data_IF_846739433008
#
_entry.id   IF_846739433008
#
_cell.length_a   1.000
_cell.length_b   1.000
_cell.length_c   1.000
_cell.angle_alpha   90.00
_cell.angle_beta   90.00
_cell.angle_gamma   90.00
#
_symmetry.space_group_name_H-M   'P 1'
#
loop_
_entity.id
_entity.type
_entity.pdbx_description
1 polymer ?
#
# COMPACT_ATOMS: atom_id res chain seq x y z
N UNK A 1 -0.25 -70.98 -39.56
CA UNK A 1 -1.48 -70.91 -40.69
C UNK A 1 -2.67 -70.57 -39.53
N UNK A 2 -3.31 -69.27 -40.05
CA UNK A 2 -4.37 -69.06 -39.49
C UNK A 2 -4.67 -67.94 -38.43
N UNK A 3 -4.68 -66.58 -38.69
CA UNK A 3 -4.88 -65.55 -38.07
C UNK A 3 -6.54 -65.57 -38.01
N UNK A 4 -7.01 -65.16 -36.90
CA UNK A 4 -9.05 -64.48 -37.06
C UNK A 4 -8.25 -63.48 -35.63
N UNK A 5 -8.86 -62.46 -36.25
CA UNK A 5 -9.67 -61.15 -35.66
C UNK A 5 -10.35 -61.47 -34.68
N UNK A 6 -10.08 -60.22 -33.55
CA UNK A 6 -11.51 -59.98 -32.76
C UNK A 6 -11.38 -58.61 -32.49
N UNK A 7 -12.16 -58.12 -33.41
CA UNK A 7 -12.72 -56.97 -33.40
C UNK A 7 -13.46 -56.39 -31.53
N UNK A 8 -12.80 -55.61 -30.84
CA UNK A 8 -13.34 -55.28 -29.85
C UNK A 8 -14.10 -53.82 -30.04
N UNK A 9 -15.16 -53.73 -29.77
CA UNK A 9 -16.11 -52.26 -29.94
C UNK A 9 -15.86 -51.58 -28.46
N UNK A 10 -15.01 -50.83 -28.82
CA UNK A 10 -14.82 -49.58 -27.05
C UNK A 10 -16.12 -49.01 -27.42
N UNK A 11 -16.91 -49.20 -26.42
CA UNK A 11 -18.11 -48.52 -26.54
C UNK A 11 -18.06 -46.69 -25.64
N UNK A 12 -17.52 -45.70 -25.97
CA UNK A 12 -17.15 -43.94 -25.52
C UNK A 12 -18.60 -43.95 -24.88
N UNK A 13 -18.71 -44.10 -23.19
CA UNK A 13 -19.69 -43.54 -22.71
C UNK A 13 -19.32 -41.82 -22.73
N UNK A 14 -19.65 -41.18 -23.34
CA UNK A 14 -19.82 -39.55 -23.05
C UNK A 14 -20.27 -39.06 -22.19
N UNK A 15 -19.57 -39.18 -20.69
CA UNK A 15 -20.21 -38.58 -19.72
C UNK A 15 -20.09 -36.58 -20.09
N UNK A 16 -21.64 -36.86 -20.05
CA UNK A 16 -22.26 -35.58 -20.13
C UNK A 16 -21.82 -34.46 -19.19
N UNK A 17 -20.83 -33.80 -18.80
CA UNK A 17 -20.63 -32.51 -17.56
C UNK A 17 -22.07 -31.89 -18.21
N UNK A 18 -23.03 -32.13 -17.20
CA UNK A 18 -24.03 -31.37 -17.04
C UNK A 18 -23.64 -30.33 -16.03
N UNK A 19 -23.05 -29.21 -16.65
CA UNK A 19 -23.49 -27.75 -16.37
C UNK A 19 -24.60 -27.67 -15.84
N UNK A 20 -24.64 -28.20 -14.11
CA UNK A 20 -25.72 -27.50 -12.98
C UNK A 20 -25.59 -26.01 -13.39
N UNK A 21 -26.72 -25.33 -13.62
CA UNK A 21 -26.90 -24.11 -14.08
C UNK A 21 -26.89 -23.53 -12.35
N UNK A 22 -26.67 -23.60 -11.50
CA UNK A 22 -26.06 -23.62 -9.95
C UNK A 22 -26.67 -21.95 -9.95
N UNK A 23 -28.12 -22.26 -9.36
CA UNK A 23 -29.23 -21.19 -9.47
C UNK A 23 -28.87 -19.88 -8.77
N UNK A 24 -28.63 -18.42 -9.42
CA UNK A 24 -27.75 -17.50 -9.37
C UNK A 24 -28.40 -17.10 -7.63
N UNK A 25 -27.31 -16.80 -6.80
CA UNK A 25 -27.39 -16.11 -5.88
C UNK A 25 -28.19 -14.88 -5.56
N UNK A 26 -29.21 -15.09 -4.92
CA UNK A 26 -30.23 -13.65 -4.35
C UNK A 26 -29.60 -12.63 -4.30
N UNK A 27 -28.08 -12.53 -3.44
CA UNK A 27 -27.53 -12.34 -2.84
C UNK A 27 -26.90 -11.21 -3.98
N UNK A 28 -26.35 -10.01 -3.46
CA UNK A 28 -25.59 -8.95 -4.24
C UNK A 28 -24.34 -9.24 -3.65
N UNK A 29 -22.94 -9.36 -5.01
CA UNK A 29 -21.81 -9.94 -4.85
C UNK A 29 -20.73 -8.49 -4.69
N UNK A 30 -20.55 -8.43 -3.78
CA UNK A 30 -18.99 -7.59 -3.38
C UNK A 30 -17.57 -8.66 -4.14
N UNK A 31 -17.02 -7.71 -4.17
CA UNK A 31 -15.31 -8.09 -4.83
C UNK A 31 -14.41 -6.90 -4.78
N UNK A 32 -13.94 -7.46 -3.65
CA UNK A 32 -12.70 -7.00 -3.00
C UNK A 32 -11.31 -7.39 -3.46
N UNK A 33 -10.77 -6.37 -4.61
CA UNK A 33 -9.27 -6.37 -5.04
C UNK A 33 -8.35 -5.55 -3.81
N UNK A 34 -7.66 -6.69 -3.48
CA UNK A 34 -6.22 -6.37 -1.90
C UNK A 34 -7.18 -6.51 -0.99
N UNK A 35 -6.19 -7.41 -0.20
CA UNK A 35 -6.26 -7.94 1.36
C UNK A 35 -5.50 -7.19 1.98
N UNK A 36 -5.33 -5.46 1.68
CA UNK A 36 -4.49 -5.09 3.27
C UNK A 36 -5.35 -4.35 3.97
N UNK A 37 -5.09 -2.84 4.11
CA UNK A 37 -5.43 -1.54 5.00
C UNK A 37 -6.90 -1.29 4.43
N UNK A 38 -6.88 -1.31 3.28
CA UNK A 38 -8.54 -0.57 2.39
C UNK A 38 -9.41 -1.44 2.33
N UNK A 39 -8.64 -2.73 1.50
CA UNK A 39 -9.65 -3.81 1.46
C UNK A 39 -10.35 -4.45 2.38
N UNK A 40 -9.63 -5.16 3.79
CA UNK A 40 -9.75 -5.49 5.24
C UNK A 40 -10.47 -4.94 5.64
N UNK A 41 -10.49 -3.81 5.97
CA UNK A 41 -11.38 -2.72 6.62
C UNK A 41 -12.58 -2.15 5.72
N UNK A 42 -12.87 -2.50 4.36
CA UNK A 42 -14.28 -2.30 3.54
C UNK A 42 -14.51 -3.75 3.95
N UNK A 43 -14.17 -5.26 4.25
CA UNK A 43 -14.58 -6.01 4.06
C UNK A 43 -15.32 -6.48 5.70
N UNK A 44 -14.73 -5.75 6.76
CA UNK A 44 -14.93 -5.78 8.06
C UNK A 44 -16.51 -4.80 8.04
N UNK A 45 -16.08 -3.65 7.68
CA UNK A 45 -17.62 -2.70 7.60
C UNK A 45 -19.15 -3.14 6.64
N UNK A 46 -18.35 -4.17 5.51
CA UNK A 46 -19.87 -4.37 4.60
C UNK A 46 -20.06 -5.86 5.55
N UNK A 47 -19.66 -6.52 6.30
CA UNK A 47 -19.84 -7.44 7.34
C UNK A 47 -21.19 -6.68 8.07
N UNK A 48 -20.73 -6.39 8.87
CA UNK A 48 -21.49 -5.39 9.96
C UNK A 48 -22.64 -4.53 9.36
N UNK A 49 -22.51 -3.86 8.40
CA UNK A 49 -23.82 -3.15 7.64
C UNK A 49 -24.84 -3.66 7.08
N UNK A 50 -24.09 -4.78 6.54
CA UNK A 50 -25.02 -5.70 5.29
C UNK A 50 -24.65 -6.96 5.13
N UNK A 51 -24.87 -8.08 6.23
CA UNK A 51 -24.71 -9.02 6.13
C UNK A 51 -25.43 -10.38 5.37
N UNK A 52 -26.05 -9.46 4.29
CA UNK A 52 -27.09 -10.05 3.38
C UNK A 52 -25.59 -10.17 2.12
N UNK A 53 -24.97 -9.66 1.90
CA UNK A 53 -24.06 -9.02 0.68
C UNK A 53 -22.91 -10.31 0.83
N UNK A 54 -22.67 -11.14 -0.52
CA UNK A 54 -21.36 -11.96 -0.65
C UNK A 54 -20.71 -11.11 -0.52
N UNK A 55 -19.80 -11.29 0.03
CA UNK A 55 -18.40 -10.45 0.06
C UNK A 55 -17.15 -11.70 -0.33
N UNK A 56 -16.24 -11.24 -1.28
CA UNK A 56 -15.19 -11.74 -1.87
C UNK A 56 -14.14 -10.79 -1.70
N UNK A 57 -12.96 -11.40 -0.93
CA UNK A 57 -11.55 -10.61 -0.75
C UNK A 57 -10.51 -11.52 -1.41
N UNK A 58 -10.03 -10.81 -2.80
CA UNK A 58 -8.82 -11.41 -3.65
C UNK A 58 -7.60 -10.41 -3.17
N UNK A 59 -6.69 -11.54 -2.70
CA UNK A 59 -5.19 -10.87 -2.75
C UNK A 59 -4.40 -12.17 -3.06
N UNK A 60 -3.05 -11.49 -4.03
CA UNK A 60 -1.84 -12.74 -4.09
C UNK A 60 -1.46 -12.95 -3.27
N UNK A 61 -1.09 -12.99 -1.82
CA UNK A 61 -0.38 -13.05 -0.30
C UNK A 61 -1.62 -13.62 0.51
N UNK A 62 -1.72 -14.96 1.14
CA UNK A 62 -2.23 -15.76 1.95
C UNK A 62 -2.24 -14.37 3.09
N UNK A 63 -0.95 -14.04 3.38
CA UNK A 63 -0.61 -13.57 5.17
C UNK A 63 -0.68 -12.08 4.89
N UNK A 64 -1.12 -10.82 5.44
CA UNK A 64 -0.94 -9.81 5.14
C UNK A 64 0.02 -9.78 6.31
N UNK A 65 1.19 -8.54 6.26
CA UNK A 65 2.19 -7.86 6.67
C UNK A 65 2.17 -6.51 6.76
N UNK A 66 2.33 -6.05 8.26
CA UNK A 66 1.72 -4.54 8.49
C UNK A 66 3.18 -3.59 7.93
N UNK A 67 2.99 -2.66 7.80
CA UNK A 67 4.27 -1.31 7.82
C UNK A 67 3.94 -0.78 8.74
N UNK A 68 3.05 0.04 9.50
CA UNK A 68 3.09 0.37 10.76
C UNK A 68 4.21 0.10 11.67
N UNK A 69 4.79 0.79 12.38
CA UNK A 69 5.84 1.27 13.05
C UNK A 69 7.34 0.24 12.10
N UNK A 70 6.95 0.26 11.14
CA UNK A 70 8.54 -0.82 10.93
C UNK A 70 9.97 0.02 11.28
N UNK A 71 9.53 1.20 11.24
CA UNK A 71 11.06 2.15 10.99
C UNK A 71 11.53 1.65 12.78
N UNK A 72 10.82 2.36 13.44
CA UNK A 72 11.08 1.88 15.20
C UNK A 72 12.08 0.10 15.30
N UNK A 73 11.21 -0.86 14.38
CA UNK A 73 11.65 -2.11 14.58
C UNK A 73 12.79 -2.48 14.20
N UNK A 74 12.99 -1.94 12.64
CA UNK A 74 13.93 -1.81 11.84
C UNK A 74 15.52 -1.99 12.45
N UNK A 75 15.36 -1.10 13.58
CA UNK A 75 16.61 -0.61 14.43
C UNK A 75 16.66 -0.96 16.04
N UNK A 76 15.51 -1.74 16.22
CA UNK A 76 15.43 -2.33 17.60
C UNK A 76 14.96 -1.66 18.81
N UNK A 77 13.97 -0.44 17.73
CA UNK A 77 13.68 0.48 18.93
C UNK A 77 12.15 -0.05 19.82
N UNK A 78 11.63 -1.16 19.05
CA UNK A 78 10.53 -1.60 19.86
C UNK A 78 10.57 -3.17 19.44
N UNK A 79 10.57 -4.22 20.59
CA UNK A 79 10.52 -5.10 20.69
C UNK A 79 9.09 -6.12 19.96
N UNK A 80 8.18 -5.11 19.77
CA UNK A 80 6.74 -5.43 19.23
C UNK A 80 7.09 -6.17 17.96
N UNK A 81 6.55 -7.27 17.71
CA UNK A 81 6.85 -7.68 16.49
C UNK A 81 5.63 -7.20 15.26
N UNK A 82 6.02 -6.86 13.94
CA UNK A 82 5.03 -6.85 13.18
C UNK A 82 4.10 -7.49 13.15
N UNK A 83 2.57 -7.07 12.91
CA UNK A 83 1.62 -8.00 12.94
C UNK A 83 1.43 -8.96 11.52
N UNK A 84 1.45 -10.04 11.54
CA UNK A 84 0.89 -10.64 10.62
C UNK A 84 -0.47 -11.48 10.55
N UNK A 85 -0.93 -10.86 9.77
CA UNK A 85 -2.58 -11.65 9.67
C UNK A 85 -2.97 -12.54 8.55
N UNK A 86 -2.78 -13.63 9.24
CA UNK A 86 -3.71 -14.96 8.31
C UNK A 86 -4.89 -14.39 7.35
N UNK A 87 -5.26 -13.81 6.53
CA UNK A 87 -6.71 -13.34 6.11
C UNK A 87 -7.47 -14.52 5.82
N UNK A 88 -7.31 -16.03 5.56
CA UNK A 88 -8.33 -16.61 5.47
C UNK A 88 -8.78 -17.08 6.84
N UNK A 89 -7.80 -16.80 7.94
CA UNK A 89 -8.49 -17.28 9.40
C UNK A 89 -9.34 -16.25 9.81
N UNK A 90 -9.02 -14.58 9.43
CA UNK A 90 -9.54 -13.34 9.34
C UNK A 90 -11.11 -13.30 8.79
N UNK A 91 -11.07 -14.05 7.44
CA UNK A 91 -11.95 -13.75 6.45
C UNK A 91 -13.31 -15.08 7.14
N UNK A 92 -12.63 -15.98 7.30
CA UNK A 92 -13.55 -17.32 8.46
C UNK A 92 -14.26 -16.69 9.61
N UNK A 93 -13.17 -15.76 10.98
CA UNK A 93 -13.51 -15.25 11.87
C UNK A 93 -14.60 -13.69 11.51
N UNK A 94 -14.87 -13.51 10.32
CA UNK A 94 -15.71 -11.94 10.21
C UNK A 94 -16.56 -12.51 9.51
N UNK A 95 -17.20 -13.78 8.64
CA UNK A 95 -17.95 -14.33 7.65
C UNK A 95 -18.17 -13.67 6.17
N UNK A 96 -16.48 -13.42 5.77
CA UNK A 96 -16.42 -13.13 3.97
C UNK A 96 -15.52 -14.30 3.67
N UNK A 97 -15.95 -14.22 2.62
CA UNK A 97 -14.50 -15.26 1.49
C UNK A 97 -12.81 -14.61 1.19
N UNK A 98 -12.05 -15.62 1.10
CA UNK A 98 -10.81 -14.92 0.74
C UNK A 98 -10.49 -16.00 -0.48
N UNK A 99 -9.97 -14.99 -1.42
CA UNK A 99 -8.89 -16.09 -2.47
C UNK A 99 -7.73 -15.18 -2.19
N UNK A 100 -6.88 -16.46 -2.25
CA UNK A 100 -5.43 -16.45 -2.84
C UNK A 100 -5.31 -16.73 -3.89
N UNK A 101 -5.26 -15.21 -4.73
CA UNK A 101 -5.24 -15.57 -6.43
C UNK A 101 -4.33 -13.97 -6.73
N UNK A 102 -3.79 -13.99 -7.70
CA UNK A 102 -3.16 -13.11 -8.57
C UNK A 102 -4.68 -12.86 -9.65
N UNK A 103 -4.46 -11.58 -9.75
CA UNK A 103 -5.99 -10.75 -10.87
C UNK A 103 -5.25 -10.64 -12.03
N UNK A 104 -5.64 -11.07 -12.93
CA UNK A 104 -4.91 -11.27 -14.26
C UNK A 104 -5.61 -9.90 -15.25
N UNK A 105 -7.02 -10.08 -15.03
CA UNK A 105 -8.10 -8.86 -15.86
C UNK A 105 -9.40 -8.15 -14.89
N UNK A 106 -9.33 -7.16 -14.94
CA UNK A 106 -11.05 -6.70 -14.73
C UNK A 106 -11.58 -6.51 -16.04
N UNK A 107 -12.90 -7.14 -16.33
CA UNK A 107 -13.39 -7.08 -17.44
C UNK A 107 -14.69 -6.52 -16.83
N UNK A 108 -14.45 -5.06 -17.28
CA UNK A 108 -15.91 -4.09 -16.84
C UNK A 108 -17.15 -4.27 -17.13
N UNK A 109 -17.04 -4.46 -18.62
CA UNK A 109 -18.22 -5.14 -19.69
C UNK A 109 -19.20 -6.25 -18.57
N UNK A 110 -18.29 -6.96 -19.11
CA UNK A 110 -19.14 -8.19 -18.18
C UNK A 110 -18.91 -8.36 -16.57
N UNK A 111 -18.19 -7.56 -15.94
CA UNK A 111 -18.78 -7.62 -14.86
C UNK A 111 -18.00 -8.77 -14.03
N UNK A 112 -16.32 -8.84 -14.14
CA UNK A 112 -16.26 -9.88 -14.11
C UNK A 112 -14.56 -9.54 -13.51
N UNK A 113 -14.00 -10.23 -12.04
CA UNK A 113 -12.57 -10.67 -12.08
C UNK A 113 -12.10 -11.78 -12.95
N UNK A 114 -11.03 -11.36 -13.35
CA UNK A 114 -10.61 -12.73 -14.07
C UNK A 114 -9.13 -13.17 -13.21
N UNK A 115 -8.80 -14.45 -12.63
CA UNK A 115 -7.95 -15.25 -12.22
C UNK A 115 -7.24 -16.22 -12.59
N UNK A 116 -6.11 -16.83 -12.51
CA UNK A 116 -5.58 -18.15 -12.39
C UNK A 116 -6.68 -19.37 -12.42
N UNK A 117 -7.68 -19.15 -10.48
CA UNK A 117 -7.98 -19.42 -9.88
C UNK A 117 -9.90 -19.94 -10.67
N UNK A 118 -9.79 -18.76 -11.57
CA UNK A 118 -11.80 -18.96 -12.23
C UNK A 118 -11.54 -17.69 -12.15
N UNK A 119 -13.32 -17.76 -12.96
CA UNK A 119 -14.06 -15.90 -13.11
C UNK A 119 -14.82 -15.52 -11.75
N UNK A 120 -14.61 -14.50 -11.71
CA UNK A 120 -15.36 -14.03 -10.31
C UNK A 120 -16.84 -12.77 -10.88
N UNK A 121 -17.52 -12.51 -11.05
CA UNK A 121 -18.90 -12.38 -11.44
C UNK A 121 -19.03 -11.32 -10.01
N UNK A 122 -19.41 -9.29 -10.27
CA UNK A 122 -19.52 -8.78 -9.17
C UNK A 122 -21.01 -7.89 -9.42
N UNK A 123 -21.38 -7.78 -8.79
CA UNK A 123 -22.22 -6.75 -8.88
C UNK A 123 -21.91 -4.95 -8.11
N UNK A 124 -20.65 -5.36 -7.27
CA UNK A 124 -20.10 -4.29 -6.92
C UNK A 124 -18.59 -4.69 -6.79
N UNK A 125 -17.59 -3.80 -7.27
CA UNK A 125 -16.31 -4.12 -7.41
C UNK A 125 -15.55 -2.95 -6.28
N UNK A 126 -14.48 -3.43 -5.14
CA UNK A 126 -14.07 -2.45 -4.65
C UNK A 126 -12.05 -2.40 -5.21
N UNK A 127 -11.90 -1.66 -5.58
CA UNK A 127 -9.79 -1.33 -6.08
C UNK A 127 -9.58 -1.53 -5.06
N UNK A 128 -8.79 -2.01 -4.23
CA UNK A 128 -8.03 -1.77 -3.03
C UNK A 128 -6.51 -1.72 -3.02
N UNK A 129 -6.09 -2.21 -4.09
CA UNK A 129 -5.03 -2.93 -4.67
C UNK A 129 -3.80 -2.10 -3.79
N UNK A 130 -3.77 -0.81 -3.53
CA UNK A 130 -2.65 -0.19 -3.05
C UNK A 130 -1.81 0.77 -4.36
N UNK A 131 -0.31 0.33 -4.45
CA UNK A 131 0.95 0.99 -5.21
C UNK A 131 1.35 0.18 -5.56
N UNK A 132 2.19 0.51 -6.47
CA UNK A 132 3.95 -0.50 -6.71
C UNK A 132 4.85 0.27 -7.33
N UNK A 133 5.98 0.09 -6.68
CA UNK A 133 7.28 1.01 -7.69
C UNK A 133 7.31 0.61 -8.94
N UNK A 134 7.78 1.93 -9.51
CA UNK A 134 8.20 1.92 -11.03
C UNK A 134 9.83 2.45 -11.25
N UNK A 135 10.18 0.81 -11.11
CA UNK A 135 11.47 0.46 -11.48
C UNK A 135 11.70 0.85 -12.97
N UNK A 136 10.67 0.87 -13.78
CA UNK A 136 11.12 1.41 -15.31
C UNK A 136 11.77 3.00 -15.22
N UNK A 137 10.80 3.88 -14.28
CA UNK A 137 11.34 4.63 -14.18
C UNK A 137 13.04 5.23 -13.91
N UNK A 138 13.99 4.18 -13.22
CA UNK A 138 15.38 3.97 -12.95
C UNK A 138 15.87 3.60 -14.59
N UNK A 139 15.30 1.99 -14.92
CA UNK A 139 15.90 1.05 -15.60
C UNK A 139 15.34 1.06 -16.88
N UNK A 140 14.55 1.53 -17.47
CA UNK A 140 13.81 1.44 -18.53
C UNK A 140 13.16 0.25 -19.05
N UNK A 141 13.91 -0.33 -20.02
CA UNK A 141 13.42 -1.85 -20.26
C UNK A 141 15.07 -2.91 -20.01
N UNK A 142 15.63 -2.57 -18.74
CA UNK A 142 16.82 -3.51 -18.54
C UNK A 142 16.08 -3.70 -16.60
N UNK A 143 15.61 -4.74 -17.11
CA UNK A 143 14.98 -6.04 -15.67
C UNK A 143 16.33 -6.37 -14.98
N UNK A 144 17.23 -6.66 -15.62
CA UNK A 144 18.35 -7.46 -14.69
C UNK A 144 18.57 -6.58 -13.70
N UNK A 145 19.49 -4.77 -14.14
CA UNK A 145 19.80 -4.22 -13.02
C UNK A 145 18.46 -3.86 -11.84
N UNK A 146 16.83 -3.78 -12.61
CA UNK A 146 15.61 -3.26 -11.89
C UNK A 146 15.43 -4.77 -10.76
N UNK A 147 15.89 -5.73 -10.91
CA UNK A 147 15.34 -6.90 -10.41
C UNK A 147 16.84 -6.94 -9.24
N UNK A 148 17.88 -6.98 -9.99
CA UNK A 148 19.19 -6.87 -8.90
C UNK A 148 19.02 -5.45 -8.00
N UNK A 149 18.54 -4.92 -8.54
CA UNK A 149 18.43 -3.10 -7.12
C UNK A 149 17.17 -4.11 -6.25
N UNK A 150 15.92 -4.22 -6.57
CA UNK A 150 15.06 -4.71 -6.06
C UNK A 150 15.56 -5.71 -4.81
N UNK A 151 16.44 -6.67 -5.09
CA UNK A 151 16.43 -7.83 -4.13
C UNK A 151 17.87 -7.28 -3.42
N UNK A 152 19.07 -6.71 -3.77
CA UNK A 152 19.86 -6.03 -3.01
C UNK A 152 19.38 -5.00 -2.34
N UNK A 153 18.78 -3.95 -2.61
CA UNK A 153 18.81 -2.71 -2.12
C UNK A 153 17.30 -2.44 -1.31
N UNK A 154 16.52 -3.04 -1.05
CA UNK A 154 15.14 -2.93 -0.96
C UNK A 154 14.78 -1.65 -0.45
N UNK A 155 13.70 -1.10 -0.38
CA UNK A 155 13.08 0.30 0.08
C UNK A 155 12.45 0.08 1.70
N UNK A 156 12.00 -1.14 1.90
CA UNK A 156 11.50 -1.43 3.12
C UNK A 156 10.10 -0.56 2.94
N UNK A 157 9.50 -0.71 1.82
CA UNK A 157 7.75 0.34 1.59
C UNK A 157 7.09 -0.67 1.16
N UNK A 158 7.52 -1.71 0.89
CA UNK A 158 6.54 -2.96 1.06
C UNK A 158 6.61 -3.86 1.52
N UNK A 159 5.71 -4.71 2.46
CA UNK A 159 5.98 -5.57 3.61
C UNK A 159 7.09 -7.19 3.76
N UNK A 160 6.86 -7.17 2.34
CA UNK A 160 7.60 -8.17 2.02
C UNK A 160 9.17 -8.00 1.90
N UNK A 161 9.52 -6.59 1.96
CA UNK A 161 10.96 -6.37 2.10
C UNK A 161 11.26 -6.45 3.24
N UNK A 162 11.05 -6.66 4.03
CA UNK A 162 10.87 -5.56 5.64
C UNK A 162 11.81 -6.67 6.37
N UNK A 163 11.82 -7.73 6.43
CA UNK A 163 12.67 -9.07 6.63
C UNK A 163 13.95 -8.94 6.02
N UNK A 164 13.93 -8.67 4.81
CA UNK A 164 15.19 -8.48 3.85
C UNK A 164 16.36 -7.80 4.78
N UNK A 165 15.28 -6.56 4.15
CA UNK A 165 16.35 -5.36 4.94
C UNK A 165 16.14 -4.83 6.13
N UNK A 166 15.86 -5.88 7.81
CA UNK A 166 16.27 -5.98 8.78
C UNK A 166 17.49 -6.53 8.62
N UNK A 167 17.87 -7.63 8.03
CA UNK A 167 18.98 -8.65 7.76
C UNK A 167 20.03 -8.04 7.70
N UNK A 168 19.98 -7.35 6.43
CA UNK A 168 21.02 -6.87 5.64
C UNK A 168 21.13 -5.50 6.36
N UNK A 169 20.62 -4.55 7.35
CA UNK A 169 21.01 -3.62 8.18
C UNK A 169 21.79 -3.93 9.13
N UNK A 170 21.26 -5.17 9.76
CA UNK A 170 21.94 -6.00 11.05
C UNK A 170 23.75 -5.95 10.27
N UNK A 171 23.75 -6.50 9.17
CA UNK A 171 24.93 -7.03 8.64
C UNK A 171 25.81 -6.11 8.53
N UNK A 172 25.10 -4.84 7.98
CA UNK A 172 25.82 -3.36 7.95
C UNK A 172 27.31 -3.15 8.86
N UNK A 173 28.23 -3.13 7.90
CA UNK A 173 29.86 -3.13 8.67
C UNK A 173 29.98 -1.15 8.74
N UNK A 174 29.44 -0.47 7.89
CA UNK A 174 30.33 0.68 8.08
C UNK A 174 29.68 1.44 6.65
N UNK A 175 30.37 2.74 6.68
CA UNK A 175 30.17 3.18 5.00
C UNK A 175 29.21 3.80 4.83
N UNK A 176 29.81 4.23 3.75
CA UNK A 176 27.85 5.19 3.12
C UNK A 176 26.44 4.06 3.15
N UNK A 177 25.41 4.65 4.17
CA UNK A 177 24.32 4.00 3.89
C UNK A 177 23.14 5.38 3.16
N UNK A 178 22.60 5.22 2.06
CA UNK A 178 21.97 6.00 1.22
C UNK A 178 20.52 5.98 1.16
N UNK A 179 20.12 6.79 1.51
CA UNK A 179 18.28 6.78 1.18
C UNK A 179 17.96 7.67 0.55
N UNK A 180 16.97 7.02 -0.30
CA UNK A 180 16.30 8.01 -0.99
C UNK A 180 15.07 8.66 -0.91
N UNK A 181 14.29 9.84 -1.25
CA UNK A 181 13.36 10.37 -0.71
C UNK A 181 12.27 10.90 -2.32
N UNK A 182 11.62 9.66 -3.14
CA UNK A 182 11.40 10.27 -4.07
C UNK A 182 10.24 11.34 -4.32
N UNK A 183 9.91 12.17 -5.76
CA UNK A 183 9.16 13.18 -5.77
C UNK A 183 7.58 12.67 -5.34
N UNK A 184 6.78 13.66 -4.07
CA UNK A 184 5.25 12.73 -3.65
C UNK A 184 4.88 12.90 -5.54
N UNK A 185 3.13 11.65 -5.47
CA UNK A 185 3.10 11.38 -3.73
C UNK A 185 3.74 10.05 -4.04
N UNK A 186 4.41 9.41 -2.58
CA UNK A 186 5.07 8.81 -2.18
C UNK A 186 4.17 7.98 -0.60
N UNK A 187 4.29 7.08 -0.43
CA UNK A 187 3.93 6.22 0.62
C UNK A 187 4.44 7.00 1.94
N UNK A 188 3.83 7.30 2.84
CA UNK A 188 3.91 7.90 3.97
C UNK A 188 5.59 8.56 4.17
N UNK A 189 4.76 10.15 4.06
CA UNK A 189 5.85 11.23 3.36
C UNK A 189 6.97 11.59 4.25
N UNK A 190 6.61 11.41 6.13
CA UNK A 190 7.71 11.45 6.93
C UNK A 190 8.45 10.23 7.23
N UNK A 191 8.07 9.08 6.43
CA UNK A 191 8.81 7.68 6.83
C UNK A 191 10.39 7.83 6.26
N UNK A 192 10.77 8.44 5.68
CA UNK A 192 12.61 8.50 4.98
C UNK A 192 12.84 9.36 5.91
N UNK A 193 12.57 10.10 6.40
CA UNK A 193 12.55 10.79 7.22
C UNK A 193 13.12 10.39 8.55
N UNK A 194 12.31 9.94 9.35
CA UNK A 194 11.62 9.02 10.67
C UNK A 194 13.30 8.17 10.35
N UNK A 195 13.13 7.38 9.62
CA UNK A 195 14.06 6.22 9.13
C UNK A 195 15.60 7.07 9.27
N UNK A 196 15.80 8.03 8.80
CA UNK A 196 17.06 8.52 8.77
C UNK A 196 17.92 8.54 10.51
N UNK A 197 16.88 9.31 11.01
CA UNK A 197 17.08 9.49 12.19
C UNK A 197 17.13 8.90 12.92
N UNK A 198 16.17 7.73 12.90
CA UNK A 198 16.36 6.07 13.58
C UNK A 198 17.37 5.18 13.56
N UNK A 199 17.81 5.53 12.07
CA UNK A 199 19.61 4.62 11.38
C UNK A 199 20.36 5.97 12.20
N UNK A 200 20.78 6.66 12.42
CA UNK A 200 21.67 7.48 12.41
C UNK A 200 22.04 7.48 14.14
N UNK A 201 20.81 7.22 15.01
CA UNK A 201 20.56 7.00 16.50
C UNK A 201 21.35 5.35 16.48
N UNK A 202 20.72 4.53 15.96
CA UNK A 202 21.33 3.25 15.66
C UNK A 202 22.47 2.76 15.35
N UNK A 203 23.29 3.58 14.59
CA UNK A 203 24.47 3.70 13.96
C UNK A 203 25.50 4.27 15.19
N UNK A 204 25.10 5.13 15.80
CA UNK A 204 25.73 5.69 16.69
C UNK A 204 25.83 5.19 18.28
N UNK A 205 24.37 4.15 18.88
CA UNK A 205 24.35 3.29 19.20
C UNK A 205 25.45 2.20 18.88
N UNK A 206 25.22 1.39 17.79
CA UNK A 206 26.00 0.17 17.55
C UNK A 206 27.50 0.54 17.67
N UNK A 207 28.15 1.80 17.89
CA UNK A 207 29.21 2.34 17.44
C UNK A 207 30.10 1.92 15.66
N UNK A 208 28.76 2.11 14.74
CA UNK A 208 29.52 2.24 13.36
C UNK A 208 29.95 3.19 12.77
N UNK A 209 31.04 3.11 12.26
CA UNK A 209 31.52 3.95 11.42
C UNK A 209 30.66 3.97 9.97
N UNK A 210 29.70 5.19 9.99
CA UNK A 210 29.18 5.63 8.85
C UNK A 210 28.39 6.51 8.50
N UNK A 211 28.14 7.43 7.62
CA UNK A 211 27.27 8.46 7.26
C UNK A 211 25.81 7.58 6.72
N UNK A 212 24.79 8.46 7.03
CA UNK A 212 23.55 8.40 6.32
C UNK A 212 23.62 9.44 5.37
N UNK A 213 23.27 9.42 3.91
CA UNK A 213 22.99 10.39 2.88
C UNK A 213 21.78 10.43 2.53
N UNK A 214 20.86 11.50 2.40
CA UNK A 214 19.76 11.28 2.23
C UNK A 214 19.39 12.41 1.04
N UNK A 215 19.10 11.61 -0.01
CA UNK A 215 18.90 11.92 -1.42
C UNK A 215 17.23 12.33 -1.55
N UNK A 216 16.74 13.67 -1.51
CA UNK A 216 15.64 14.06 -1.49
C UNK A 216 15.31 14.90 -2.83
N UNK A 217 14.49 14.64 -3.23
CA UNK A 217 14.04 14.93 -4.99
C UNK A 217 13.28 16.61 -4.63
N UNK A 218 12.37 16.77 -3.35
CA UNK A 218 12.25 18.07 -2.50
C UNK A 218 13.14 18.40 -2.05
N UNK A 219 12.67 19.97 -1.21
CA UNK A 219 13.30 20.87 -0.04
C UNK A 219 13.14 19.92 1.00
N UNK A 220 12.61 18.49 1.43
CA UNK A 220 12.70 18.16 2.63
C UNK A 220 11.76 18.70 3.23
N UNK A 221 11.59 18.01 4.85
CA UNK A 221 10.63 18.41 5.60
C UNK A 221 11.12 19.38 7.13
N UNK A 222 10.94 20.66 7.09
CA UNK A 222 11.83 21.04 7.92
C UNK A 222 11.76 21.34 9.08
N UNK A 223 11.47 20.54 9.87
CA UNK A 223 11.63 19.79 10.98
C UNK A 223 12.51 18.75 10.96
N UNK A 224 12.39 17.85 10.55
CA UNK A 224 13.29 16.65 10.19
C UNK A 224 14.85 17.72 9.74
N UNK A 225 15.18 18.04 8.54
CA UNK A 225 15.93 18.82 8.09
C UNK A 225 16.94 19.45 9.41
N UNK A 226 16.20 20.29 10.02
CA UNK A 226 16.70 21.18 11.18
C UNK A 226 16.90 20.07 12.32
N UNK A 227 16.72 19.05 12.46
CA UNK A 227 16.83 18.11 13.65
C UNK A 227 18.19 17.16 13.03
N UNK A 228 18.45 16.96 11.65
CA UNK A 228 19.39 16.09 11.17
C UNK A 228 20.82 16.99 11.67
N UNK A 229 20.70 18.63 11.15
CA UNK A 229 21.74 19.13 11.39
C UNK A 229 22.11 19.72 12.63
N UNK A 230 21.06 19.07 13.80
CA UNK A 230 21.07 19.82 15.02
C UNK A 230 21.68 18.81 16.26
N UNK A 231 21.66 17.31 15.70
CA UNK A 231 21.46 16.25 16.38
C UNK A 231 21.96 15.15 15.81
N UNK A 232 22.72 15.25 14.63
CA UNK A 232 23.27 14.18 13.97
C UNK A 232 24.26 14.54 13.02
N UNK A 233 25.29 15.86 13.25
CA UNK A 233 26.40 16.42 12.26
C UNK A 233 26.99 15.97 11.96
N UNK A 234 27.55 15.72 10.45
CA UNK A 234 28.16 15.15 10.07
C UNK A 234 27.94 13.33 9.81
N UNK A 235 27.18 13.16 10.73
CA UNK A 235 26.31 11.34 10.40
C UNK A 235 25.01 11.50 9.40
N UNK A 236 24.51 12.09 9.79
CA UNK A 236 23.72 12.66 8.40
C UNK A 236 23.96 13.87 7.45
N UNK A 237 23.93 13.45 5.85
CA UNK A 237 24.16 14.19 4.96
C UNK A 237 23.02 14.49 4.07
N UNK A 238 22.05 15.12 4.28
CA UNK A 238 20.72 16.03 3.74
C UNK A 238 20.77 16.49 2.14
N UNK A 239 20.90 16.22 1.10
CA UNK A 239 20.84 16.38 0.06
C UNK A 239 19.58 16.80 -0.91
N UNK A 240 18.78 17.94 -0.05
CA UNK A 240 17.47 18.37 -1.00
C UNK A 240 17.60 18.47 -2.45
N UNK A 241 16.58 18.40 -3.41
CA UNK A 241 16.59 18.63 -4.78
C UNK A 241 17.12 17.58 -5.44
N UNK A 242 17.98 16.66 -4.74
CA UNK A 242 18.41 15.62 -5.81
C UNK A 242 17.91 14.26 -6.02
N UNK A 243 17.12 14.70 -7.67
CA UNK A 243 16.85 13.27 -7.75
C UNK A 243 17.54 12.21 -8.50
N UNK A 244 17.04 11.07 -8.40
CA UNK A 244 18.36 9.62 -8.84
C UNK A 244 17.62 9.69 -10.48
N UNK A 245 18.37 10.08 -11.16
CA UNK A 245 18.41 9.95 -12.40
C UNK A 245 18.93 8.68 -13.18
N UNK A 246 19.87 7.89 -12.43
CA UNK A 246 20.16 6.46 -12.82
C UNK A 246 20.88 5.74 -11.45
N UNK A 247 20.73 4.30 -11.63
CA UNK A 247 21.17 3.58 -10.91
C UNK A 247 22.16 2.32 -11.15
N UNK A 248 23.68 2.31 -10.96
CA UNK A 248 24.14 0.85 -10.99
C UNK A 248 24.14 -0.06 -9.72
N UNK A 249 23.42 -0.87 -9.95
CA UNK A 249 23.64 -1.54 -8.56
C UNK A 249 24.38 -2.49 -8.22
N UNK A 250 25.44 -2.76 -9.69
CA UNK A 250 26.52 -3.83 -9.27
C UNK A 250 27.88 -3.10 -9.32
N UNK A 251 28.18 -1.84 -9.50
CA UNK A 251 29.10 -0.97 -8.59
C UNK A 251 28.83 -0.20 -7.33
N UNK A 252 27.59 -0.32 -7.09
CA UNK A 252 26.68 0.92 -5.55
C UNK A 252 27.39 2.30 -6.06
N UNK A 253 26.45 2.76 -7.27
CA UNK A 253 26.16 3.92 -7.70
C UNK A 253 25.54 4.60 -7.99
N UNK A 254 24.77 5.86 -7.85
CA UNK A 254 23.43 6.28 -8.32
C UNK A 254 24.22 7.18 -9.01
N UNK A 255 23.65 8.20 -9.67
CA UNK A 255 24.12 9.63 -10.21
C UNK A 255 22.60 10.48 -10.24
N UNK A 256 22.81 11.57 -9.80
CA UNK A 256 21.99 12.43 -9.71
C UNK A 256 22.67 13.80 -10.83
N UNK A 257 21.64 15.15 -10.54
CA UNK A 257 22.24 16.04 -11.74
C UNK A 257 23.55 16.60 -11.07
N UNK A 258 23.90 16.27 -9.41
CA UNK A 258 24.94 16.96 -9.40
C UNK A 258 26.20 16.11 -9.29
N UNK A 259 25.76 14.67 -9.68
CA UNK A 259 27.31 13.92 -10.18
C UNK A 259 26.85 12.46 -9.48
N UNK A 260 27.90 11.50 -9.54
CA UNK A 260 27.88 10.60 -9.48
C UNK A 260 28.21 9.86 -7.76
N UNK A 261 27.02 9.37 -6.93
CA UNK A 261 27.55 8.51 -5.92
C UNK A 261 27.44 7.60 -5.56
N UNK A 262 28.71 6.79 -5.03
CA UNK A 262 29.16 5.79 -4.31
C UNK A 262 28.51 5.49 -3.28
N UNK A 263 27.94 4.12 -2.93
CA UNK A 263 27.41 3.77 -1.58
C UNK A 263 27.76 2.15 -1.14
N UNK A 264 27.66 1.88 0.30
CA UNK A 264 27.77 0.85 0.31
C UNK A 264 27.13 0.17 0.58
N UNK A 265 26.21 0.67 1.51
CA UNK A 265 24.50 0.17 1.43
C UNK A 265 23.52 1.32 1.20
N UNK A 266 22.27 0.51 0.67
CA UNK A 266 21.40 1.77 0.18
C UNK A 266 19.84 0.86 0.45
N UNK A 267 18.94 1.82 0.10
CA UNK A 267 16.97 1.80 1.06
C UNK A 267 16.64 2.57 -0.32
N UNK A 268 16.95 1.51 -1.42
CA UNK A 268 16.65 2.75 -2.45
C UNK A 268 14.87 2.63 -2.80
N UNK A 269 14.21 3.94 -2.83
CA UNK A 269 12.97 3.54 -3.24
C UNK A 269 12.17 4.44 -4.00
N UNK A 270 12.02 3.54 -5.26
CA UNK A 270 11.42 4.28 -6.46
C UNK A 270 10.38 5.19 -6.46
N UNK A 271 10.11 5.97 -7.34
CA UNK A 271 8.52 6.52 -7.69
C UNK A 271 7.60 5.39 -7.85
N UNK A 272 6.26 5.65 -7.46
CA UNK A 272 5.25 5.13 -7.49
C UNK A 272 4.29 5.29 -8.46
N UNK A 273 3.60 4.10 -8.49
CA UNK A 273 1.93 4.08 -9.47
C UNK A 273 0.97 3.37 -8.65
N UNK A 274 -0.30 3.50 -9.09
CA UNK A 274 -1.14 2.38 -9.34
C UNK A 274 -0.72 0.93 -9.68
N UNK A 275 -1.33 -0.10 -8.88
CA UNK A 275 -0.71 -1.28 -9.60
C UNK A 275 -1.29 -1.45 -10.84
N UNK A 276 -0.53 -2.39 -11.77
CA UNK A 276 -0.69 -2.77 -13.07
C UNK A 276 -2.35 -3.04 -13.69
N UNK A 277 -2.89 -3.83 -12.66
CA UNK A 277 -4.25 -3.93 -12.75
C UNK A 277 -5.23 -2.87 -12.89
N UNK A 278 -5.01 -1.66 -12.55
CA UNK A 278 -5.68 -1.12 -12.01
C UNK A 278 -5.23 -0.18 -13.58
N UNK A 279 -4.03 0.10 -14.38
CA UNK A 279 -4.02 0.72 -15.70
C UNK A 279 -4.74 -0.37 -16.89
N UNK A 280 -4.90 -1.96 -16.56
CA UNK A 280 -5.26 -2.74 -17.40
C UNK A 280 -6.69 -2.40 -17.53
N UNK A 281 -7.23 -2.03 -16.70
CA UNK A 281 -8.57 -2.10 -16.43
C UNK A 281 -9.24 -0.69 -16.57
N UNK A 282 -8.22 0.25 -17.86
CA UNK A 282 -8.48 1.37 -17.94
C UNK A 282 -8.74 2.60 -16.79
N UNK A 283 -8.57 2.42 -15.60
CA UNK A 283 -8.93 3.00 -14.20
C UNK A 283 -8.23 4.25 -13.83
N UNK A 284 -7.42 4.82 -14.62
CA UNK A 284 -6.65 5.36 -14.60
C UNK A 284 -6.99 7.13 -14.93
N UNK A 285 -6.34 7.96 -14.00
CA UNK A 285 -6.50 9.21 -14.53
C UNK A 285 -6.08 9.81 -15.66
N UNK A 286 -6.41 10.72 -16.46
CA UNK A 286 -6.09 11.34 -17.55
C UNK A 286 -5.63 13.01 -17.41
N UNK A 287 -4.61 13.57 -17.58
CA UNK A 287 -4.40 14.66 -18.24
C UNK A 287 -5.25 15.33 -19.15
N UNK A 288 -5.72 16.58 -19.23
CA UNK A 288 -6.23 17.49 -20.52
C UNK A 288 -5.72 17.12 -21.41
N UNK A 289 -4.69 16.68 -21.73
CA UNK A 289 -4.28 16.35 -23.22
C UNK A 289 -4.67 14.91 -23.42
N UNK A 290 -5.51 13.73 -22.64
CA UNK A 290 -5.71 12.69 -22.64
C UNK A 290 -4.54 11.89 -22.37
N UNK A 291 -3.03 12.26 -22.17
CA UNK A 291 -2.09 11.12 -21.65
C UNK A 291 -2.33 10.43 -20.15
N UNK A 292 -2.80 9.32 -20.42
CA UNK A 292 -2.22 8.67 -19.00
C UNK A 292 -1.53 9.00 -17.65
N UNK A 293 -2.26 8.97 -16.69
CA UNK A 293 -1.22 9.41 -15.36
C UNK A 293 -0.93 8.37 -14.69
N UNK A 294 -0.24 8.36 -13.50
CA UNK A 294 0.20 6.89 -12.81
C UNK A 294 -1.24 6.65 -11.93
N UNK A 295 -1.81 7.52 -11.45
CA UNK A 295 -3.20 6.65 -10.12
C UNK A 295 -3.87 6.94 -10.77
N UNK A 296 -5.08 6.17 -9.96
CA UNK A 296 -6.75 6.05 -10.70
C UNK A 296 -7.70 6.99 -10.38
N UNK A 297 -8.62 7.43 -11.28
CA UNK A 297 -9.55 8.69 -11.54
C UNK A 297 -11.17 7.85 -10.16
N UNK A 298 -10.91 8.97 -9.49
CA UNK A 298 -11.68 8.59 -8.34
C UNK A 298 -13.11 9.72 -8.39
N UNK A 299 -14.23 9.62 -7.91
CA UNK A 299 -14.98 10.99 -7.51
C UNK A 299 -14.68 11.08 -6.40
N UNK A 300 -14.29 12.53 -5.79
CA UNK A 300 -13.70 12.58 -4.33
C UNK A 300 -14.61 12.13 -3.16
N UNK A 301 -16.20 12.55 -3.55
CA UNK A 301 -17.53 12.21 -2.81
C UNK A 301 -17.72 11.23 -2.59
N UNK A 302 -17.78 10.58 -2.83
CA UNK A 302 -17.94 8.92 -3.25
C UNK A 302 -16.96 7.63 -3.37
N UNK A 303 -16.02 8.11 -3.87
CA UNK A 303 -15.06 6.99 -4.06
C UNK A 303 -15.49 6.33 -5.11
N UNK A 304 -16.11 6.48 -5.87
CA UNK A 304 -16.75 5.57 -7.03
C UNK A 304 -15.73 6.21 -8.35
N UNK A 305 -15.43 5.54 -9.27
CA UNK A 305 -14.66 5.62 -10.80
C UNK A 305 -16.04 6.54 -11.15
N UNK A 306 -15.11 7.37 -12.17
CA UNK A 306 -15.86 8.16 -12.74
C UNK A 306 -16.46 7.31 -14.11
N UNK A 307 -15.24 6.50 -14.25
CA UNK A 307 -15.36 5.43 -15.88
C UNK A 307 -16.66 4.61 -15.72
N UNK A 308 -17.01 3.73 -14.47
CA UNK A 308 -17.90 3.02 -13.99
C UNK A 308 -18.60 2.87 -12.70
N UNK A 309 -19.24 2.91 -13.09
CA UNK A 309 -20.47 3.04 -11.55
C UNK A 309 -20.58 2.01 -10.79
N UNK A 310 -20.39 0.95 -10.82
CA UNK A 310 -19.86 -0.46 -9.93
C UNK A 310 -18.68 -0.70 -9.40
N UNK A 311 -17.71 0.32 -9.96
CA UNK A 311 -16.14 0.17 -9.66
C UNK A 311 -16.56 1.34 -8.45
N UNK A 312 -15.82 0.95 -7.34
CA UNK A 312 -15.10 2.03 -5.92
C UNK A 312 -13.74 1.56 -6.13
N UNK A 313 -13.14 3.07 -5.48
CA UNK A 313 -11.36 2.77 -5.61
C UNK A 313 -10.68 3.44 -3.98
N UNK A 314 -10.27 2.38 -3.21
CA UNK A 314 -9.64 2.92 -1.96
C UNK A 314 -8.14 2.91 -1.63
N UNK A 315 -7.75 3.41 -1.06
CA UNK A 315 -6.53 3.19 -0.57
C UNK A 315 -5.49 4.34 -1.53
N UNK A 316 -4.05 3.82 -1.17
CA UNK A 316 -2.95 4.00 -1.64
C UNK A 316 -2.70 4.26 -3.53
N UNK A 317 -3.73 4.15 -4.21
CA UNK A 317 -4.04 3.24 -5.96
C UNK A 317 -4.89 5.10 -6.11
N UNK A 318 -5.24 5.07 -5.47
CA UNK A 318 -6.45 6.88 -5.83
C UNK A 318 -5.63 8.06 -6.22
N UNK A 319 -5.92 8.71 -6.61
CA UNK A 319 -5.44 9.68 -7.84
C UNK A 319 -6.02 11.29 -7.09
N UNK A 320 -6.23 12.35 -8.08
CA UNK A 320 -6.26 13.67 -7.20
C UNK A 320 -7.67 13.62 -6.52
N UNK A 321 -7.66 14.34 -5.72
CA UNK A 321 -8.71 14.63 -4.62
C UNK A 321 -9.05 15.98 -4.86
N UNK A 322 -8.37 16.76 -4.78
CA UNK A 322 -8.25 18.40 -4.27
C UNK A 322 -7.47 19.09 -5.49
N UNK A 323 -7.94 19.82 -6.25
CA UNK A 323 -6.94 21.50 -6.43
C UNK A 323 -6.20 21.64 -5.45
N UNK A 324 -6.84 21.76 -3.88
CA UNK A 324 -6.08 22.83 -2.87
C UNK A 324 -4.31 21.65 -2.34
N UNK A 325 -4.77 20.36 -2.66
CA UNK A 325 -3.49 19.37 -2.00
C UNK A 325 -3.32 18.49 -2.69
N UNK A 326 -4.07 17.90 -3.81
CA UNK A 326 -3.74 16.89 -4.69
C UNK A 326 -4.19 15.45 -4.13
N UNK A 327 -3.42 14.44 -3.70
CA UNK A 327 -3.72 13.27 -3.47
C UNK A 327 -3.73 13.55 -2.09
N UNK A 328 -4.73 12.06 -1.06
CA UNK A 328 -4.59 11.86 0.29
C UNK A 328 -3.41 11.27 0.31
N UNK A 329 -2.92 11.50 2.03
CA UNK A 329 -1.70 11.03 2.22
C UNK A 329 -1.50 9.33 1.97
N UNK A 330 -0.74 8.59 1.48
CA UNK A 330 -0.64 7.27 1.14
C UNK A 330 -0.28 6.89 2.82
N UNK A 331 -0.89 6.46 3.32
CA UNK A 331 -0.67 5.82 4.51
C UNK A 331 -1.62 4.46 5.48
N UNK A 332 -1.35 3.59 5.59
CA UNK A 332 -1.83 2.60 6.73
C UNK A 332 -3.98 3.64 6.98
N UNK A 333 -3.80 4.31 7.87
CA UNK A 333 -4.55 5.09 8.79
C UNK A 333 -5.76 5.43 7.72
N UNK A 334 -5.33 6.13 6.33
CA UNK A 334 -6.10 6.76 5.28
C UNK A 334 -6.82 5.92 4.51
N UNK A 335 -5.91 4.72 4.33
CA UNK A 335 -6.25 3.73 3.27
C UNK A 335 -7.65 3.24 4.29
N UNK A 336 -7.17 2.51 5.46
CA UNK A 336 -8.64 2.01 6.51
C UNK A 336 -9.62 2.93 6.24
N UNK A 337 -9.74 4.15 6.36
CA UNK A 337 -10.75 5.54 6.46
C UNK A 337 -11.05 5.66 5.08
N UNK A 338 -10.09 5.35 3.83
CA UNK A 338 -11.40 4.87 2.40
C UNK A 338 -11.91 3.76 2.53
N UNK A 339 -11.22 2.83 2.86
CA UNK A 339 -11.79 1.50 2.95
C UNK A 339 -13.40 1.75 3.46
N UNK A 340 -13.43 2.18 4.89
CA UNK A 340 -14.47 2.19 5.57
C UNK A 340 -15.73 3.02 5.00
N UNK A 341 -15.11 4.44 4.31
CA UNK A 341 -16.28 4.64 3.25
C UNK A 341 -16.07 4.74 2.17
N UNK A 342 -15.88 3.88 1.56
CA UNK A 342 -15.95 3.21 0.03
C UNK A 342 -16.97 2.12 0.86
N UNK A 343 -16.88 1.18 1.50
CA UNK A 343 -18.23 0.19 2.18
C UNK A 343 -19.57 0.68 2.30
N UNK A 344 -19.13 1.97 3.29
CA UNK A 344 -20.53 2.60 3.25
C UNK A 344 -21.45 3.49 1.83
N UNK A 345 -20.53 3.46 1.25
CA UNK A 345 -20.72 3.46 -0.34
C UNK A 345 -21.83 2.94 -1.03
N UNK A 346 -20.81 1.48 -1.09
CA UNK A 346 -21.52 0.39 -1.48
C UNK A 346 -22.54 -0.17 -0.90
N UNK A 347 -22.75 -0.28 0.60
CA UNK A 347 -23.93 -0.71 1.58
C UNK A 347 -25.15 0.50 0.95
N UNK A 348 -25.16 1.59 1.12
CA UNK A 348 -26.24 2.53 0.73
C UNK A 348 -26.62 2.25 -0.60
N UNK A 349 -25.73 2.16 -1.68
CA UNK A 349 -26.07 1.78 -2.99
C UNK A 349 -26.80 0.68 -3.41
N UNK A 350 -26.32 -0.64 -2.53
CA UNK A 350 -27.19 -1.82 -2.80
C UNK A 350 -28.44 -1.87 -1.90
N UNK A 351 -28.58 -1.37 -1.15
CA UNK A 351 -29.77 -1.34 -0.38
C UNK A 351 -31.02 -0.07 -0.76
N UNK A 352 -30.35 0.99 -1.53
CA UNK A 352 -31.27 1.77 -1.75
C UNK A 352 -31.74 1.92 -2.94
N UNK A 353 -33.34 2.20 -2.79
CA UNK A 353 -33.93 2.21 -4.10
C UNK A 353 -33.68 4.06 -4.72
N UNK A 354 -32.35 3.93 -4.66
CA UNK A 354 -31.33 5.30 -5.30
C UNK A 354 -31.13 6.38 -4.24
N UNK A 355 -30.70 6.37 -3.33
CA UNK A 355 -31.00 7.34 -2.55
C UNK A 355 -28.68 7.44 -2.21
N UNK A 356 -28.56 8.45 -2.62
CA UNK A 356 -26.53 8.81 -2.44
C UNK A 356 -26.44 8.70 -0.84
N UNK A 357 -25.32 7.76 -0.63
CA UNK A 357 -25.08 7.99 0.77
C UNK A 357 -24.29 9.08 0.94
N UNK A 358 -24.41 9.90 2.18
CA UNK A 358 -24.18 11.14 3.20
C UNK A 358 -22.21 10.49 2.48
N UNK A 359 -21.44 12.23 2.27
CA UNK A 359 -20.01 11.74 2.04
C UNK A 359 -19.60 11.65 3.67
N UNK A 360 -18.73 10.32 3.54
CA UNK A 360 -17.80 10.16 4.74
C UNK A 360 -16.00 10.79 4.35
N UNK A 361 -15.99 12.32 4.25
CA UNK A 361 -14.93 12.59 4.38
C UNK A 361 -13.89 12.11 5.55
N UNK A 362 -12.53 11.25 4.58
CA UNK A 362 -11.53 10.76 5.87
C UNK A 362 -11.05 11.41 6.53
N UNK A 363 -10.22 10.81 7.36
CA UNK A 363 -8.81 11.67 8.83
C UNK A 363 -7.64 10.63 8.60
N UNK A 364 -6.90 11.36 8.45
CA UNK A 364 -5.63 10.75 8.70
C UNK A 364 -4.52 11.23 10.31
N UNK A 365 -4.22 9.94 10.92
CA UNK A 365 -3.30 10.29 11.83
C UNK A 365 -1.56 9.09 11.99
N UNK A 366 -0.94 10.17 12.20
CA UNK A 366 0.33 9.18 11.94
C UNK A 366 0.98 9.73 12.93
N UNK A 367 2.09 8.52 14.21
CA UNK A 367 3.11 9.07 14.75
C UNK A 367 4.17 8.74 14.33
N UNK A 368 5.49 9.47 14.45
CA UNK A 368 6.53 9.71 13.53
C UNK A 368 7.25 10.02 14.60
N UNK A 369 8.59 8.90 14.71
CA UNK A 369 9.44 9.38 15.64
C UNK A 369 9.80 10.38 15.04
N UNK A 370 10.66 11.54 15.50
CA UNK A 370 11.70 12.49 15.45
C UNK A 370 12.81 12.13 16.11
N UNK A 371 12.89 11.09 16.81
CA UNK A 371 14.37 11.00 17.70
C UNK A 371 14.06 9.91 18.28
N UNK A 372 14.85 8.74 18.78
CA UNK A 372 15.12 7.15 19.55
C UNK A 372 15.77 8.03 21.25
N UNK A 373 16.71 8.57 20.99
CA UNK A 373 17.40 9.04 22.28
C UNK A 373 17.69 10.87 22.30
N UNK A 374 17.40 11.23 22.92
CA UNK A 374 15.97 11.71 23.73
C UNK A 374 14.91 11.07 23.11
N UNK A 375 13.84 10.24 23.42
CA UNK A 375 12.65 9.59 22.83
C UNK A 375 11.52 10.98 22.36
N UNK A 376 11.30 10.88 21.12
CA UNK A 376 10.91 12.35 20.66
C UNK A 376 9.71 11.87 19.44
N UNK A 377 8.48 11.95 19.67
CA UNK A 377 7.62 11.51 18.72
C UNK A 377 6.80 12.90 18.19
N UNK A 378 6.15 13.10 17.02
CA UNK A 378 5.54 13.53 16.62
C UNK A 378 4.15 13.65 15.91
N UNK A 379 3.22 13.78 16.49
CA UNK A 379 1.48 13.18 15.95
C UNK A 379 1.32 14.41 14.65
N UNK A 380 1.13 13.83 13.82
CA UNK A 380 0.56 14.35 12.83
C UNK A 380 -0.82 13.62 12.29
N UNK A 381 -2.03 15.14 12.41
CA UNK A 381 -3.17 14.99 11.49
C UNK A 381 -3.78 15.39 10.35
N UNK A 382 -4.53 14.66 9.87
CA UNK A 382 -5.14 15.45 8.40
C UNK A 382 -6.58 15.61 8.92
N UNK A 383 -7.22 16.45 8.38
CA UNK A 383 -9.09 16.87 8.21
C UNK A 383 -9.01 16.85 7.34
N UNK A 384 -10.30 16.75 6.60
CA UNK A 384 -10.38 17.15 5.48
C UNK A 384 -12.07 17.99 5.84
N UNK A 385 -12.82 18.63 4.72
CA UNK A 385 -13.69 19.38 4.97
C UNK A 385 -14.27 19.90 3.42
N UNK A 386 -15.26 19.91 3.15
CA UNK A 386 -16.23 20.46 2.14
C UNK A 386 -16.46 21.90 2.12
N UNK A 387 -15.66 22.77 1.51
CA UNK A 387 -16.05 23.81 1.39
C UNK A 387 -17.07 24.23 0.52
N UNK A 388 -17.27 25.94 0.64
CA UNK A 388 -18.83 26.25 0.24
C UNK A 388 -18.99 26.32 -1.26
N UNK A 389 -17.59 26.08 -2.21
CA UNK A 389 -17.38 26.16 -3.45
C UNK A 389 -17.71 24.68 -3.94
N UNK A 390 -17.90 23.77 -3.12
CA UNK A 390 -17.55 22.29 -3.14
C UNK A 390 -16.14 21.37 -3.10
N UNK A 391 -15.26 22.14 -3.00
CA UNK A 391 -13.75 22.14 -3.05
C UNK A 391 -13.40 21.47 -2.02
N UNK A 392 -12.97 20.12 -1.51
CA UNK A 392 -12.36 19.50 -0.03
C UNK A 392 -11.16 20.38 -0.24
N UNK A 393 -10.82 20.77 1.04
CA UNK A 393 -9.79 21.32 1.66
C UNK A 393 -9.30 20.27 3.26
N UNK A 394 -7.82 20.70 3.08
CA UNK A 394 -7.11 20.08 3.79
C UNK A 394 -6.90 20.85 5.15
N UNK A 395 -6.51 20.37 6.10
CA UNK A 395 -6.34 21.07 7.96
C UNK A 395 -5.52 20.33 8.19
N UNK A 396 -4.25 20.26 8.42
CA UNK A 396 -3.00 19.61 9.47
C UNK A 396 -2.88 20.42 10.41
N UNK A 397 -2.49 19.50 11.30
CA UNK A 397 -2.26 19.82 12.39
C UNK A 397 -1.30 18.77 13.27
N UNK A 398 0.06 19.23 14.02
CA UNK A 398 1.31 18.44 14.44
C UNK A 398 1.25 18.65 15.85
N UNK A 399 1.67 17.83 16.96
CA UNK A 399 1.86 17.70 18.33
C UNK A 399 2.86 16.98 18.45
N UNK A 400 3.97 17.93 19.20
CA UNK A 400 4.97 17.25 19.68
C UNK A 400 4.87 16.06 21.17
N UNK A 401 5.46 15.14 21.17
CA UNK A 401 5.62 14.58 21.96
C UNK A 401 6.98 14.25 22.59
N UNK A 402 7.54 15.02 23.69
CA UNK A 402 9.05 14.80 24.10
C UNK A 402 9.19 14.09 24.91
N UNK A 403 7.93 13.15 25.29
CA UNK A 403 8.28 11.98 26.00
C UNK A 403 7.14 10.84 26.32
N UNK A 404 7.23 9.87 24.95
CA UNK A 404 6.21 9.46 24.50
C UNK A 404 6.14 7.92 25.03
N UNK A 405 5.22 7.75 25.45
CA UNK A 405 4.92 6.54 26.54
C UNK A 405 4.25 5.02 25.68
N UNK A 406 4.87 4.55 24.67
CA UNK A 406 3.75 3.57 23.52
C UNK A 406 2.89 4.57 22.90
N UNK A 407 2.68 5.48 22.89
CA UNK A 407 1.52 5.96 21.56
C UNK A 407 1.35 5.77 20.52
N UNK A 408 2.27 5.49 20.13
CA UNK A 408 2.90 4.62 18.27
C UNK A 408 2.41 3.58 18.26
N UNK A 409 1.93 2.59 19.39
CA UNK A 409 2.05 0.92 19.69
C UNK A 409 0.36 0.94 20.28
N UNK A 410 -0.30 2.02 20.96
CA UNK A 410 -1.47 2.32 21.35
C UNK A 410 -2.08 2.47 19.81
N UNK A 411 -1.36 3.23 19.09
CA UNK A 411 -2.58 3.49 18.03
C UNK A 411 -1.98 2.65 17.14
N UNK A 412 -1.50 1.68 16.85
CA UNK A 412 -1.22 0.71 16.09
C UNK A 412 -1.99 -0.25 16.09
N UNK A 413 -1.80 -0.96 17.66
CA UNK A 413 -3.08 -1.77 18.07
C UNK A 413 -4.44 -1.74 17.38
N UNK A 414 -4.91 -0.24 17.53
CA UNK A 414 -6.34 0.74 17.47
C UNK A 414 -6.20 0.24 16.11
N UNK A 415 -5.50 0.40 15.16
CA UNK A 415 -5.80 0.02 13.91
C UNK A 415 -6.34 -1.25 13.32
N UNK A 416 -5.12 -2.40 14.37
CA UNK A 416 -5.69 -3.88 14.13
C UNK A 416 -7.42 -4.00 14.63
N UNK A 417 -7.19 -3.85 15.63
CA UNK A 417 -8.55 -4.35 16.54
C UNK A 417 -9.91 -3.11 15.87
N UNK A 418 -9.60 -2.37 15.61
CA UNK A 418 -11.13 -1.54 15.25
C UNK A 418 -11.50 -1.38 13.59
N UNK A 419 -10.24 -1.29 13.03
CA UNK A 419 -10.57 -1.34 11.46
C UNK A 419 -10.66 -2.80 10.91
N UNK A 420 -9.60 -3.94 11.43
CA UNK A 420 -9.77 -4.78 10.48
C UNK A 420 -10.94 -5.92 11.26
N UNK A 421 -11.09 -5.23 12.69
CA UNK A 421 -11.78 -6.64 13.64
C UNK A 421 -10.29 -7.98 14.16
N UNK A 422 -9.34 -7.44 14.22
CA UNK A 422 -8.46 -8.54 14.45
C UNK A 422 -8.84 -8.28 16.59
N UNK A 423 -8.58 -9.70 16.79
CA UNK A 423 -9.12 -9.86 17.86
C UNK A 423 -7.23 -9.82 18.80
N UNK A 424 -6.44 -8.84 18.96
CA UNK A 424 -5.20 -9.19 19.72
C UNK A 424 -4.88 -9.95 21.09
N UNK A 425 -3.94 -11.03 21.24
CA UNK A 425 -3.79 -11.85 22.02
C UNK A 425 -4.01 -13.10 21.33
N UNK A 426 -4.15 -13.50 20.37
CA UNK A 426 -4.29 -14.88 19.55
C UNK A 426 -2.65 -15.60 18.94
N UNK A 427 -2.03 -14.69 19.11
CA UNK A 427 -0.46 -14.81 17.86
C UNK A 427 0.30 -15.70 19.51
#
# INVERSE_FOLDING_TARGET
>A
MNRRRLLGVIGGAAVGLSASAAGRSTRQRVVILGGAWAGLSAAHELRQRAPELDVLVIDRDPVMRSLPLSNAWLVGRTTERLQRIDRAALASQLGYRFLAADVEKIDREQRRVVCVQGVFEYDWLLVATGLSYDYGAWFGADKKAAMATQETFPAGYIASELDALKRQLHGFAGGNLLINVPAPPNRCPPAPYERAMLLAWWIKKQGIKAKVTVLDAGGGLPRFTRLFADRYPGLIDFQPHSVIRSIDPFVRRVTTDDGDMPFDHAMLLPPMRAGTVVEQAGLLESDPQGRQMRWASVDPMSLRSPLDDRIYLAGDLIGTISPLFGQYPKTAHMATQLGLAAARQIVARSQARGAAAPVDLPSSICHVWLDADPAEQLRLEAKYRIRGDGVIAQVLSQHDNPQPRDEDLGWGRELYTKALGVKLGSV
#
